data_IF_907172945160
#
_entry.id   IF_907172945160
#
_cell.length_a   1.000
_cell.length_b   1.000
_cell.length_c   1.000
_cell.angle_alpha   90.00
_cell.angle_beta   90.00
_cell.angle_gamma   90.00
#
_symmetry.space_group_name_H-M   'P 1'
#
loop_
_entity.id
_entity.type
_entity.pdbx_description
1 polymer ?
#
# COMPACT_ATOMS: atom_id res chain seq x y z
N UNK A 1 15.39 -11.55 7.56
CA UNK A 1 14.69 -11.48 8.57
C UNK A 1 14.89 -10.16 9.57
N UNK A 2 13.73 -9.67 10.12
CA UNK A 2 13.56 -8.81 11.15
C UNK A 2 13.09 -9.39 12.29
N UNK A 3 13.25 -10.16 13.02
CA UNK A 3 12.31 -10.64 13.77
C UNK A 3 11.51 -11.66 13.50
N UNK A 4 10.17 -11.54 13.42
CA UNK A 4 9.31 -12.23 13.06
C UNK A 4 8.77 -11.62 11.43
N UNK A 5 9.43 -10.30 11.38
CA UNK A 5 8.75 -10.18 10.13
C UNK A 5 9.77 -10.43 8.65
N UNK A 6 9.35 -10.34 7.63
CA UNK A 6 10.33 -10.73 6.18
C UNK A 6 10.25 -9.78 5.03
N UNK A 7 11.64 -9.26 5.03
CA UNK A 7 11.49 -8.35 4.08
C UNK A 7 12.56 -9.25 3.20
N UNK A 8 12.05 -8.78 1.61
CA UNK A 8 12.80 -9.52 0.49
C UNK A 8 13.36 -8.09 -0.60
N UNK A 9 14.37 -8.05 -0.79
CA UNK A 9 14.82 -6.87 -2.01
C UNK A 9 14.57 -7.67 -3.28
N UNK A 10 13.49 -6.98 -4.14
CA UNK A 10 12.85 -7.44 -5.57
C UNK A 10 12.23 -6.35 -6.22
N UNK A 11 11.67 -7.34 -7.35
CA UNK A 11 10.27 -6.45 -7.61
C UNK A 11 9.04 -6.74 -7.84
N UNK A 12 8.75 -6.33 -7.03
CA UNK A 12 6.82 -6.51 -7.37
C UNK A 12 6.27 -7.13 -8.12
N UNK A 13 6.53 -6.50 -9.29
CA UNK A 13 5.83 -7.18 -10.72
C UNK A 13 6.18 -8.78 -10.58
N UNK A 14 7.20 -9.31 -9.84
CA UNK A 14 7.89 -10.81 -10.78
C UNK A 14 7.20 -11.51 -9.07
N UNK A 15 6.24 -12.52 -10.01
CA UNK A 15 5.99 -13.67 -9.20
C UNK A 15 6.79 -14.04 -8.44
N UNK A 16 7.76 -14.80 -9.02
CA UNK A 16 9.14 -14.92 -7.83
C UNK A 16 9.70 -14.64 -6.94
N UNK A 17 9.03 -13.11 -6.82
CA UNK A 17 9.80 -12.33 -5.50
C UNK A 17 9.00 -12.72 -4.51
N UNK A 18 7.33 -12.84 -5.02
CA UNK A 18 6.21 -13.18 -4.14
C UNK A 18 6.56 -14.92 -3.36
N UNK A 19 7.22 -15.36 -4.36
CA UNK A 19 7.46 -17.08 -4.30
C UNK A 19 8.21 -16.98 -2.74
N UNK A 20 9.33 -16.67 -2.82
CA UNK A 20 10.56 -16.11 -1.97
C UNK A 20 9.84 -15.59 -0.40
N UNK A 21 9.10 -14.32 -0.52
CA UNK A 21 8.98 -14.10 0.13
C UNK A 21 7.99 -14.44 1.07
N UNK A 22 6.79 -14.99 0.54
CA UNK A 22 5.90 -15.57 1.01
C UNK A 22 5.88 -17.37 1.45
N UNK A 23 7.03 -18.38 1.07
CA UNK A 23 7.41 -18.99 0.91
C UNK A 23 5.91 -19.90 1.54
N UNK A 24 5.00 -19.88 0.66
CA UNK A 24 4.00 -21.20 0.74
C UNK A 24 2.86 -20.56 1.59
N UNK A 25 3.35 -19.68 2.40
CA UNK A 25 2.32 -18.49 2.99
C UNK A 25 0.96 -17.48 2.34
N UNK A 26 -0.01 -17.54 2.72
CA UNK A 26 -0.55 -16.29 2.23
C UNK A 26 -1.29 -15.25 3.48
N UNK A 27 -1.09 -13.80 2.47
CA UNK A 27 -1.08 -12.81 3.31
C UNK A 27 -2.71 -13.18 4.05
N UNK A 28 -2.82 -12.84 4.82
CA UNK A 28 -4.81 -12.09 5.93
C UNK A 28 -4.96 -10.81 4.86
N UNK A 29 -3.90 -9.73 4.77
CA UNK A 29 -4.45 -8.70 4.26
C UNK A 29 -3.17 -7.80 3.29
N UNK A 30 -3.53 -6.95 2.74
CA UNK A 30 -2.27 -6.26 1.87
C UNK A 30 -2.37 -4.90 2.21
N UNK A 31 -1.97 -4.34 2.39
CA UNK A 31 -1.73 -2.63 2.76
C UNK A 31 -0.74 -1.70 1.94
N UNK A 32 -0.78 -1.51 1.25
CA UNK A 32 0.84 -1.08 0.82
C UNK A 32 -0.01 0.43 -0.58
N UNK A 33 1.04 0.95 -0.53
CA UNK A 33 1.61 2.73 -1.52
C UNK A 33 2.44 1.92 -2.46
N UNK A 34 1.71 1.74 -4.12
CA UNK A 34 2.79 1.95 -5.10
C UNK A 34 3.23 3.18 -5.35
N UNK A 35 4.36 3.29 -6.15
CA UNK A 35 4.59 4.32 -6.79
C UNK A 35 3.72 5.06 -7.73
N UNK A 36 3.36 5.99 -7.53
CA UNK A 36 2.44 7.20 -8.11
C UNK A 36 2.28 7.96 -9.49
N UNK A 37 3.03 7.44 -10.51
CA UNK A 37 3.40 8.10 -11.64
C UNK A 37 3.35 9.47 -11.79
N UNK A 38 3.66 10.29 -10.47
CA UNK A 38 3.61 11.62 -10.66
C UNK A 38 4.91 12.51 -10.70
N UNK A 39 5.85 11.52 -11.24
CA UNK A 39 8.01 12.40 -11.10
C UNK A 39 7.94 13.33 -10.08
N UNK A 40 7.57 12.44 -8.84
CA UNK A 40 8.36 13.46 -7.92
C UNK A 40 9.67 13.25 -7.78
N UNK A 41 10.87 14.69 -7.78
CA UNK A 41 11.84 14.73 -7.69
C UNK A 41 11.94 15.16 -6.06
N UNK A 42 13.06 14.31 -5.00
CA UNK A 42 12.96 14.84 -3.98
C UNK A 42 14.24 15.04 -3.73
N UNK A 43 14.69 15.17 -2.49
CA UNK A 43 16.30 15.53 -2.11
C UNK A 43 16.94 14.43 -2.23
N UNK A 44 15.87 13.47 -1.60
CA UNK A 44 16.65 12.22 -1.46
C UNK A 44 16.79 11.04 -2.63
N UNK A 45 16.69 11.31 -3.89
CA UNK A 45 17.06 10.82 -5.20
C UNK A 45 15.39 10.42 -5.74
N UNK A 46 15.05 9.94 -7.13
CA UNK A 46 13.91 9.60 -7.72
C UNK A 46 13.48 8.67 -7.48
N UNK A 47 12.24 8.39 -7.47
CA UNK A 47 11.68 7.84 -6.89
C UNK A 47 11.51 6.03 -8.23
N UNK A 48 12.11 4.69 -8.12
CA UNK A 48 11.78 4.47 -9.09
C UNK A 48 10.38 4.10 -9.75
N UNK A 49 10.22 3.84 -10.87
CA UNK A 49 9.25 3.23 -11.47
C UNK A 49 8.35 4.95 -11.38
N UNK A 50 8.33 6.36 -11.09
CA UNK A 50 7.72 7.24 -10.87
C UNK A 50 7.22 8.04 -12.38
N UNK A 51 7.94 7.76 -13.62
CA UNK A 51 7.57 8.34 -14.80
C UNK A 51 7.64 7.86 -15.97
N UNK A 52 6.58 6.77 -16.31
CA UNK A 52 6.56 5.99 -17.13
C UNK A 52 5.24 6.42 -17.82
N UNK A 53 5.14 5.97 -19.02
CA UNK A 53 4.02 6.11 -20.17
C UNK A 53 2.68 5.48 -19.52
N UNK A 54 1.29 6.10 -20.20
CA UNK A 54 0.30 5.29 -19.14
C UNK A 54 -0.13 4.17 -19.31
N UNK A 55 0.12 3.24 -20.87
CA UNK A 55 0.01 1.80 -20.71
C UNK A 55 0.92 1.17 -19.68
N UNK A 56 2.59 1.62 -19.89
CA UNK A 56 3.22 0.78 -19.44
C UNK A 56 3.05 1.33 -17.84
N UNK A 57 2.76 2.04 -17.20
CA UNK A 57 2.32 2.39 -15.82
C UNK A 57 0.80 1.39 -15.72
N UNK A 58 0.12 1.44 -16.18
CA UNK A 58 -1.04 0.59 -15.77
C UNK A 58 -0.99 -1.27 -16.32
N UNK A 59 0.04 -1.18 -17.33
CA UNK A 59 0.66 -2.86 -17.05
C UNK A 59 1.61 -3.04 -15.40
N UNK A 60 2.61 -2.40 -15.27
CA UNK A 60 3.35 -2.37 -14.00
C UNK A 60 2.01 -2.48 -12.49
N UNK A 61 0.82 -2.03 -12.93
CA UNK A 61 -0.15 -1.81 -11.43
C UNK A 61 -0.63 -3.20 -11.75
N UNK A 62 -0.86 -3.67 -12.63
CA UNK A 62 -1.79 -4.73 -13.04
C UNK A 62 -0.71 -6.30 -12.74
N UNK A 63 0.57 -6.21 -13.29
CA UNK A 63 0.99 -7.33 -12.47
C UNK A 63 1.23 -6.90 -11.57
N UNK A 64 1.91 -6.10 -10.80
CA UNK A 64 1.94 -6.34 -9.12
C UNK A 64 0.53 -6.27 -8.54
N UNK A 65 -0.40 -6.07 -8.98
CA UNK A 65 -1.97 -6.49 -8.39
C UNK A 65 -2.11 -7.82 -8.51
N UNK A 66 -2.03 -8.37 -9.39
CA UNK A 66 -2.17 -10.03 -10.02
C UNK A 66 -1.29 -10.91 -8.73
N UNK A 67 0.15 -10.50 -8.84
CA UNK A 67 1.00 -10.95 -7.88
C UNK A 67 0.34 -11.01 -6.39
N UNK A 68 -0.51 -10.13 -5.99
CA UNK A 68 -0.89 -9.79 -4.72
C UNK A 68 -2.06 -10.34 -4.23
N UNK A 69 -3.18 -10.50 -5.51
CA UNK A 69 -4.35 -11.62 -5.48
C UNK A 69 -3.88 -12.56 -5.55
N UNK A 70 -2.79 -13.40 -6.03
CA UNK A 70 -2.41 -14.74 -5.76
C UNK A 70 -1.64 -15.18 -4.54
N UNK A 71 -1.01 -13.75 -3.80
CA UNK A 71 -0.80 -14.31 -2.73
C UNK A 71 -1.72 -13.88 -1.20
N UNK A 72 -2.59 -13.69 -1.16
CA UNK A 72 -3.70 -13.27 0.15
C UNK A 72 -4.61 -14.58 -0.44
N UNK A 73 -5.21 -14.72 0.98
CA UNK A 73 -6.18 -15.41 1.38
C UNK A 73 -7.48 -14.88 0.83
N UNK A 74 -8.40 -15.80 0.47
CA UNK A 74 -9.61 -15.77 -0.29
C UNK A 74 -10.49 -14.32 0.18
N UNK A 75 -10.61 -14.27 1.79
CA UNK A 75 -11.27 -13.43 2.50
C UNK A 75 -10.40 -12.10 2.83
N UNK A 76 -9.57 -11.78 2.61
CA UNK A 76 -8.01 -10.97 2.66
C UNK A 76 -8.57 -9.63 1.78
N UNK A 77 -8.73 -9.08 3.07
CA UNK A 77 -9.21 -7.26 2.81
C UNK A 77 -7.49 -6.61 1.82
N UNK A 78 -7.70 -5.65 0.76
CA UNK A 78 -6.40 -5.51 0.53
C UNK A 78 -6.94 -3.91 0.57
N UNK A 79 -5.92 -2.71 0.51
CA UNK A 79 -5.69 -1.07 0.78
C UNK A 79 -4.25 -0.92 -0.10
N UNK A 80 -4.61 -0.04 -1.07
CA UNK A 80 -3.81 0.52 -1.78
C UNK A 80 -3.99 2.16 -1.91
N UNK A 81 -3.23 2.88 -1.43
CA UNK A 81 -2.64 4.22 -1.31
C UNK A 81 -2.97 4.61 -3.19
N UNK A 82 -2.68 5.43 -3.51
CA UNK A 82 -2.61 6.23 -4.77
C UNK A 82 -2.63 7.59 -4.65
N UNK A 83 -2.01 8.17 -6.14
CA UNK A 83 -2.57 9.53 -6.41
C UNK A 83 -4.24 9.95 -7.15
N UNK A 84 -4.47 10.80 -6.42
CA UNK A 84 -5.96 10.45 -7.18
C UNK A 84 -5.71 10.81 -8.76
N UNK A 85 -4.92 11.99 -9.54
CA UNK A 85 -4.58 11.79 -10.82
C UNK A 85 -4.74 10.56 -11.83
N UNK A 86 -3.77 9.79 -11.16
CA UNK A 86 -3.79 8.05 -11.61
C UNK A 86 -4.77 7.66 -11.09
N UNK A 87 -6.02 7.60 -10.73
CA UNK A 87 -6.87 7.01 -10.06
C UNK A 87 -7.86 5.87 -11.03
N UNK A 88 -7.60 6.56 -12.21
CA UNK A 88 -8.39 6.04 -13.64
C UNK A 88 -7.17 4.28 -13.65
N UNK A 89 -6.21 4.48 -13.69
CA UNK A 89 -5.35 3.06 -13.67
C UNK A 89 -4.93 2.33 -12.65
N UNK A 90 -5.39 3.30 -11.74
CA UNK A 90 -5.26 2.50 -10.18
C UNK A 90 -6.85 1.65 -10.18
N UNK A 91 -7.59 1.95 -10.45
CA UNK A 91 -9.36 0.97 -9.94
C UNK A 91 -9.27 0.32 -11.80
N UNK A 92 -8.57 0.58 -12.79
CA UNK A 92 -8.49 -0.19 -13.57
C UNK A 92 -8.02 -1.67 -13.50
N UNK A 93 -6.71 -1.45 -13.15
CA UNK A 93 -5.43 -2.35 -12.71
C UNK A 93 -6.27 -3.30 -11.57
N UNK A 94 -6.67 -2.42 -10.62
CA UNK A 94 -7.24 -3.14 -9.51
C UNK A 94 -8.31 -4.50 -9.57
N UNK A 95 -9.78 -3.84 -10.69
CA UNK A 95 -10.68 -4.64 -11.13
C UNK A 95 -10.07 -5.50 -12.13
N UNK A 96 -9.40 -5.35 -12.92
CA UNK A 96 -8.66 -6.44 -13.97
C UNK A 96 -7.44 -7.29 -13.07
N UNK A 97 -7.21 -7.10 -12.12
CA UNK A 97 -6.51 -8.73 -11.06
C UNK A 97 -7.05 -9.34 -10.64
N UNK A 98 -8.42 -9.23 -10.84
CA UNK A 98 -9.77 -9.84 -9.63
C UNK A 98 -10.05 -9.36 -8.39
N UNK A 99 -9.54 -7.91 -8.02
CA UNK A 99 -10.61 -7.51 -6.83
C UNK A 99 -11.92 -7.27 -7.28
N UNK A 100 -12.71 -7.07 -5.51
CA UNK A 100 -14.01 -6.29 -6.09
C UNK A 100 -13.57 -5.38 -4.84
N UNK A 101 -14.08 -3.72 -5.87
CA UNK A 101 -13.54 -2.77 -5.39
C UNK A 101 -14.39 -1.80 -4.76
N UNK A 102 -14.50 -2.01 -3.37
CA UNK A 102 -15.73 -1.61 -2.41
C UNK A 102 -15.79 -0.44 -2.15
N UNK A 103 -14.75 0.19 -1.98
CA UNK A 103 -14.65 1.86 -1.96
C UNK A 103 -13.13 2.38 -2.32
N UNK A 104 -13.56 3.50 -1.26
CA UNK A 104 -12.08 4.72 -1.77
C UNK A 104 -12.34 5.43 -0.57
N UNK A 105 -11.59 5.24 0.26
CA UNK A 105 -10.89 5.72 1.69
C UNK A 105 -10.12 7.13 1.15
N UNK A 106 -9.94 8.50 2.68
CA UNK A 106 -9.58 9.41 1.98
C UNK A 106 -8.65 9.35 3.21
N UNK A 107 -7.60 9.63 3.34
CA UNK A 107 -6.68 10.14 3.93
C UNK A 107 -6.71 11.54 4.10
N UNK A 108 -7.53 12.54 5.14
CA UNK A 108 -7.31 13.56 5.22
C UNK A 108 -6.37 14.47 5.94
N UNK A 109 -5.49 15.08 5.03
CA UNK A 109 -3.82 15.88 5.95
C UNK A 109 -3.93 17.25 6.70
N UNK A 110 -3.64 17.03 7.87
CA UNK A 110 -3.75 18.45 9.09
C UNK A 110 -2.72 19.67 8.00
N UNK A 111 -2.50 19.89 7.03
CA UNK A 111 -2.11 20.84 5.89
C UNK A 111 -2.49 20.25 4.49
N UNK A 112 -2.25 21.53 3.94
CA UNK A 112 -2.19 21.34 2.18
C UNK A 112 -0.69 21.17 1.62
N UNK A 113 -0.74 20.47 0.79
CA UNK A 113 0.96 20.35 0.20
C UNK A 113 0.66 21.90 -1.16
N UNK A 114 1.20 22.66 -0.85
CA UNK A 114 1.59 23.47 -2.09
C UNK A 114 1.84 23.26 -3.12
N UNK A 115 1.31 23.36 -4.43
CA UNK A 115 1.55 22.87 -5.54
C UNK A 115 0.96 23.68 -6.76
N UNK A 116 1.11 23.27 -8.17
CA UNK A 116 0.92 24.89 -9.55
C UNK A 116 -1.09 24.55 -9.62
N UNK A 117 -1.62 23.66 -9.06
CA UNK A 117 -3.22 23.59 -9.28
C UNK A 117 -3.41 24.51 -8.44
N UNK A 118 -4.93 25.24 -9.22
CA UNK A 118 -5.70 26.16 -8.33
C UNK A 118 -6.35 25.44 -7.03
N UNK A 119 -6.56 24.31 -6.91
CA UNK A 119 -6.94 23.24 -5.43
C UNK A 119 -5.33 23.13 -5.33
N UNK A 120 -5.30 23.40 -3.89
CA UNK A 120 -4.51 22.55 -3.41
C UNK A 120 -4.59 21.19 -2.67
N UNK A 121 -3.66 20.28 -2.79
CA UNK A 121 -3.91 18.80 -2.30
C UNK A 121 -3.64 18.64 -0.87
N UNK A 122 -4.77 18.17 0.10
CA UNK A 122 -5.00 17.81 1.30
C UNK A 122 -5.08 16.70 1.46
N UNK A 123 -5.46 16.08 0.43
CA UNK A 123 -5.85 14.23 0.68
C UNK A 123 -4.97 13.49 -0.23
N UNK A 124 -4.96 12.18 0.26
CA UNK A 124 -4.65 10.93 -0.55
C UNK A 124 -5.77 9.62 -0.82
N UNK A 125 -6.46 9.36 -1.13
CA UNK A 125 -7.11 8.75 -1.98
C UNK A 125 -6.57 6.95 -1.48
N UNK A 126 -7.26 5.88 -0.87
CA UNK A 126 -6.91 4.39 -0.40
C UNK A 126 -7.78 3.75 -1.25
N UNK A 127 -7.57 2.74 -2.29
CA UNK A 127 -8.56 2.04 -2.33
C UNK A 127 -8.77 0.75 -1.61
N UNK A 128 -9.91 0.58 -1.17
CA UNK A 128 -10.69 -0.52 -0.62
C UNK A 128 -11.15 -1.79 -1.01
N UNK A 129 -10.72 -2.88 -0.98
CA UNK A 129 -11.67 -4.14 -1.27
C UNK A 129 -11.38 -5.27 -1.16
N UNK A 130 -11.42 -6.39 -1.48
CA UNK A 130 -11.31 -8.10 -1.56
C UNK A 130 -10.99 -8.66 -2.72
N UNK A 131 -10.85 -9.91 -2.86
CA UNK A 131 -10.91 -11.05 -3.76
C UNK A 131 -12.02 -11.30 -4.33
N UNK A 132 -12.41 -11.21 -5.57
CA UNK A 132 -13.57 -11.44 -6.68
C UNK A 132 -14.17 -12.70 -6.04
N UNK A 133 -15.49 -12.68 -5.66
CA UNK A 133 -16.30 -13.97 -4.85
C UNK A 133 -15.92 -14.42 -3.55
N UNK A 134 -14.71 -13.67 -2.74
CA UNK A 134 -14.82 -13.51 -1.52
C UNK A 134 -15.33 -12.67 -0.64
N UNK A 135 -14.94 -13.05 0.55
CA UNK A 135 -15.60 -12.07 1.61
C UNK A 135 -14.53 -11.27 1.81
N UNK A 136 -14.60 -9.79 3.10
CA UNK A 136 -14.03 -9.22 3.79
C UNK A 136 -14.02 -9.78 5.18
N UNK A 137 -12.86 -9.60 5.69
CA UNK A 137 -12.37 -9.83 7.21
C UNK A 137 -12.65 -8.56 7.80
N UNK A 138 -13.47 -8.22 8.70
CA UNK A 138 -13.64 -6.95 9.20
C UNK A 138 -13.79 -7.76 10.96
N UNK A 139 -12.59 -6.68 11.88
CA UNK A 139 -12.50 -6.92 13.15
C UNK A 139 -13.13 -5.96 14.16
N UNK A 140 -13.23 -4.98 13.13
CA UNK A 140 -13.53 -3.69 13.86
C UNK A 140 -15.30 -3.28 13.69
N UNK A 141 -16.03 -1.73 14.79
CA UNK A 141 -17.49 -1.60 14.97
C UNK A 141 -17.43 -0.84 13.61
N UNK A 142 -19.12 -0.47 13.32
CA UNK A 142 -19.80 -0.24 12.22
C UNK A 142 -19.83 1.29 12.44
N UNK A 143 -18.54 1.72 12.95
CA UNK A 143 -18.80 3.40 13.26
C UNK A 143 -17.70 3.84 12.72
N UNK A 144 -16.73 3.07 11.81
CA UNK A 144 -15.76 3.17 11.17
C UNK A 144 -15.73 4.10 9.60
N UNK A 145 -15.42 5.12 9.29
CA UNK A 145 -15.61 6.23 8.11
C UNK A 145 -14.63 6.25 7.15
N UNK A 146 -14.75 6.36 5.77
CA UNK A 146 -13.97 6.24 4.76
C UNK A 146 -13.24 7.38 4.85
N UNK A 147 -13.24 8.52 5.97
CA UNK A 147 -12.38 9.61 5.95
C UNK A 147 -11.52 9.43 7.01
N UNK A 148 -10.55 9.34 6.93
CA UNK A 148 -9.28 9.14 7.85
C UNK A 148 -8.46 10.52 8.14
N UNK A 149 -8.45 10.97 9.60
CA UNK A 149 -7.93 12.36 9.76
C UNK A 149 -6.30 12.16 10.53
N UNK A 150 -5.35 11.99 10.19
CA UNK A 150 -3.92 11.72 10.47
C UNK A 150 -3.42 12.73 10.26
N UNK A 151 -2.41 13.66 10.93
CA UNK A 151 -1.26 14.31 10.80
C UNK A 151 -0.62 14.03 9.99
N UNK A 152 0.16 14.62 8.86
CA UNK A 152 1.23 14.47 8.31
C UNK A 152 2.48 14.41 9.05
N UNK A 153 3.57 13.45 8.98
CA UNK A 153 4.88 13.41 9.75
C UNK A 153 5.59 14.79 9.68
N UNK A 154 6.36 15.24 9.99
CA UNK A 154 6.98 16.65 10.44
C UNK A 154 8.45 15.97 8.92
N UNK A 155 8.56 16.66 8.44
CA UNK A 155 9.98 16.03 7.22
C UNK A 155 10.44 15.11 8.28
N UNK A 156 10.79 13.94 7.42
CA UNK A 156 12.46 13.67 7.36
C UNK A 156 13.09 13.40 6.42
N UNK A 157 14.39 14.10 7.31
CA UNK A 157 15.49 14.20 5.69
C UNK A 157 15.86 13.09 5.25
N UNK A 158 15.59 12.06 5.46
CA UNK A 158 15.64 10.64 5.17
C UNK A 158 14.56 9.99 4.81
N UNK A 159 13.32 10.39 4.76
CA UNK A 159 12.00 9.42 3.91
C UNK A 159 11.27 10.93 4.06
N UNK A 160 11.22 11.74 2.97
CA UNK A 160 9.80 13.02 2.87
C UNK A 160 8.51 12.37 2.43
N UNK A 161 8.13 11.35 2.11
CA UNK A 161 7.03 10.17 2.03
C UNK A 161 6.52 9.32 2.62
N UNK A 162 6.98 9.32 4.06
CA UNK A 162 6.70 8.35 5.16
C UNK A 162 5.29 8.57 5.14
N UNK A 163 4.50 7.25 5.19
CA UNK A 163 3.17 7.47 5.42
C UNK A 163 3.18 7.23 7.11
N UNK A 164 2.28 8.28 8.00
CA UNK A 164 1.82 8.14 9.37
C UNK A 164 2.01 6.80 9.82
N UNK A 165 2.72 5.91 10.65
CA UNK A 165 2.29 4.81 11.21
C UNK A 165 1.26 4.38 11.64
N UNK A 166 0.29 5.44 12.71
CA UNK A 166 -0.64 5.53 12.90
C UNK A 166 -1.67 5.46 11.80
N UNK A 167 -1.67 6.02 10.92
CA UNK A 167 -2.18 5.90 9.41
C UNK A 167 -2.64 4.32 9.37
N UNK A 168 -1.40 3.31 8.93
CA UNK A 168 -1.18 2.25 8.61
C UNK A 168 -1.92 1.55 9.78
N UNK A 169 -1.53 1.59 10.98
CA UNK A 169 -2.26 0.77 11.74
C UNK A 169 -3.57 0.68 11.50
N UNK A 170 -4.69 1.75 11.40
CA UNK A 170 -5.60 2.11 11.69
C UNK A 170 -6.83 0.71 10.66
N UNK A 171 -6.39 0.69 9.25
CA UNK A 171 -7.00 -0.21 8.04
C UNK A 171 -6.26 -1.85 9.05
N UNK A 172 -4.51 -1.78 9.41
CA UNK A 172 -4.86 -3.12 10.07
C UNK A 172 -5.40 -3.53 11.58
N UNK A 173 -5.64 -2.62 12.23
CA UNK A 173 -6.34 -3.28 13.09
C UNK A 173 -7.95 -3.49 12.49
N UNK A 174 -8.23 -2.86 11.64
CA UNK A 174 -10.07 -2.74 11.28
C UNK A 174 -10.07 -4.35 10.58
N UNK A 175 -8.66 -4.85 9.84
CA UNK A 175 -9.26 -5.85 8.68
C UNK A 175 -7.98 -6.91 8.57
N UNK A 176 -7.28 -7.15 9.67
CA UNK A 176 -6.73 -8.09 10.23
C UNK A 176 -6.73 -8.71 12.00
N UNK A 177 -6.40 -9.51 12.62
CA UNK A 177 -6.17 -10.37 13.52
C UNK A 177 -4.62 -9.75 14.18
N UNK A 178 -4.48 -10.38 15.47
CA UNK A 178 -3.00 -10.58 15.61
C UNK A 178 -2.44 -11.57 15.33
N UNK A 179 -1.02 -11.52 15.03
CA UNK A 179 -0.26 -12.44 14.13
C UNK A 179 -0.77 -12.72 12.98
N UNK A 180 -1.65 -12.20 12.22
CA UNK A 180 -1.89 -11.83 10.98
C UNK A 180 -0.73 -11.33 9.90
N UNK A 181 -0.87 -11.83 8.84
CA UNK A 181 0.22 -11.13 7.83
C UNK A 181 -0.06 -10.31 6.91
N UNK A 182 0.21 -9.14 7.09
CA UNK A 182 0.09 -8.08 6.28
C UNK A 182 1.11 -7.94 5.60
N UNK A 183 0.92 -7.78 3.96
CA UNK A 183 2.00 -7.91 2.36
C UNK A 183 1.50 -6.65 2.45
N UNK A 184 2.96 -6.07 2.26
CA UNK A 184 2.77 -4.94 1.73
C UNK A 184 4.68 -4.87 0.57
N UNK A 185 3.88 -4.93 -0.42
CA UNK A 185 4.96 -4.96 -1.57
C UNK A 185 5.84 -3.87 -2.19
N UNK A 186 5.36 -2.82 -1.61
CA UNK A 186 5.90 -1.80 -1.81
C UNK A 186 5.99 -0.56 -0.19
N UNK A 187 7.68 -1.42 -0.27
CA UNK A 187 7.99 -1.51 1.71
C UNK A 187 8.00 -0.08 1.71
N UNK A 188 8.92 0.56 1.10
CA UNK A 188 9.56 1.62 1.67
C UNK A 188 10.25 2.28 2.53
N UNK A 189 9.82 3.11 3.12
CA UNK A 189 10.28 3.51 4.63
C UNK A 189 10.05 2.69 5.98
N UNK A 190 8.96 1.49 5.75
CA UNK A 190 8.65 0.46 6.69
C UNK A 190 7.38 1.03 7.12
N UNK A 191 6.72 1.79 7.18
CA UNK A 191 5.62 2.16 7.99
C UNK A 191 4.41 1.28 7.76
N UNK A 192 4.48 0.31 7.22
CA UNK A 192 3.48 -0.99 7.75
C UNK A 192 4.06 -1.84 8.10
N UNK A 193 5.72 -2.08 8.31
CA UNK A 193 6.20 -3.31 9.18
C UNK A 193 6.26 -2.39 11.04
N UNK A 194 6.71 -0.77 10.48
CA UNK A 194 6.52 -0.46 12.23
C UNK A 194 4.96 -0.63 13.02
N UNK A 195 4.24 -0.61 11.57
CA UNK A 195 2.40 -0.53 12.45
C UNK A 195 2.19 -1.81 12.93
N UNK A 196 2.56 -2.92 11.78
CA UNK A 196 2.42 -4.42 12.04
C UNK A 196 3.02 -4.70 13.13
N UNK A 197 4.18 -4.26 13.59
CA UNK A 197 4.94 -5.29 14.97
C UNK A 197 3.83 -4.09 16.02
N UNK A 198 3.42 -3.28 15.60
CA UNK A 198 3.29 -2.47 17.30
C UNK A 198 1.97 -2.30 17.55
N UNK A 199 1.07 -3.43 16.20
CA UNK A 199 -0.32 -3.95 16.77
C UNK A 199 -0.26 -5.56 16.74
N UNK A 200 1.02 -5.75 16.27
CA UNK A 200 0.80 -7.65 16.82
C UNK A 200 0.90 -8.51 15.27
N UNK A 201 1.30 -7.78 14.35
CA UNK A 201 0.73 -8.44 13.24
C UNK A 201 2.36 -9.03 12.54
N UNK A 202 2.50 -9.43 11.46
CA UNK A 202 3.83 -9.57 11.35
C UNK A 202 3.87 -9.39 9.56
N UNK A 203 4.87 -8.06 9.43
CA UNK A 203 4.82 -7.51 8.04
C UNK A 203 5.77 -8.16 6.94
N UNK A 204 5.26 -8.68 6.00
CA UNK A 204 5.97 -9.28 4.97
C UNK A 204 6.33 -8.47 3.85
N UNK A 205 7.06 -7.52 3.41
CA UNK A 205 7.40 -6.54 2.44
C UNK A 205 8.40 -6.98 1.62
N UNK A 206 8.35 -6.34 0.62
CA UNK A 206 9.13 -5.82 -0.43
C UNK A 206 9.38 -4.51 -0.74
N UNK A 207 11.35 -4.86 -1.13
CA UNK A 207 11.43 -3.34 -1.46
C UNK A 207 12.48 -3.36 -2.58
N UNK A 208 12.26 -2.72 -3.47
CA UNK A 208 13.25 -2.43 -4.64
C UNK A 208 14.55 -2.32 -4.70
N UNK A 209 14.89 -1.09 -4.10
CA UNK A 209 16.47 -0.81 -3.40
C UNK A 209 17.12 -0.83 -2.63
N UNK A 210 18.00 -1.86 -2.43
CA UNK A 210 18.79 -2.31 -1.39
C UNK A 210 19.20 -1.52 -0.07
N UNK A 211 19.12 -0.61 -0.53
CA UNK A 211 19.56 0.54 0.35
C UNK A 211 18.50 0.62 1.38
N UNK A 212 17.37 0.46 1.78
CA UNK A 212 15.92 0.37 1.84
C UNK A 212 15.60 -1.25 2.77
N UNK A 213 16.97 -1.85 2.42
CA UNK A 213 16.37 -2.97 2.89
C UNK A 213 17.24 -3.64 4.09
#
# INVERSE_FOLDING_TARGET
LLGRHRVCCGDSTLPETYDVLMNGQKANMVLTDPPYNVNVEETAGKIKNDNMADEDFYNFLFAAFVNMEQSMEQDASIYVFHADTEGLNFRKAFVAAGFYLSGCCIWKKNALVLGRSPYQWQHEPCLYGWKKGGKHNWYSDRKQTTIWEYDRPKASKDHPTMKPVALMAYPIQNSSMSNCIVLDPFLGSGSTLIASEQTNRICYGIELDEKFV
#
